data_IF_947272890536
#
_entry.id   IF_947272890536
#
_cell.length_a   1.000
_cell.length_b   1.000
_cell.length_c   1.000
_cell.angle_alpha   90.00
_cell.angle_beta   90.00
_cell.angle_gamma   90.00
#
_symmetry.space_group_name_H-M   'P 1'
#
loop_
_entity.id
_entity.type
_entity.pdbx_description
1 polymer ?
#
# COMPACT_ATOMS: atom_id res chain seq x y z
N UNK A 1 -8.20 1.36 25.26
CA UNK A 1 -7.38 1.57 23.97
C UNK A 1 -7.82 0.33 22.65
N UNK A 2 -7.19 -0.57 23.12
CA UNK A 2 -7.27 -1.60 21.82
C UNK A 2 -8.35 -2.35 21.39
N UNK A 3 -9.28 -2.64 22.78
CA UNK A 3 -10.27 -3.50 22.41
C UNK A 3 -11.88 -2.42 22.05
N UNK A 4 -11.43 -0.87 22.68
CA UNK A 4 -12.26 0.20 22.11
C UNK A 4 -11.76 0.37 20.63
N UNK A 5 -10.74 0.84 20.02
CA UNK A 5 -10.24 0.96 18.62
C UNK A 5 -10.82 -0.26 18.14
N UNK A 6 -11.18 -1.54 18.41
CA UNK A 6 -11.73 -2.33 17.90
C UNK A 6 -13.25 -2.32 17.59
N UNK A 7 -13.23 -2.00 18.74
CA UNK A 7 -14.93 -1.60 18.39
C UNK A 7 -15.50 -1.17 17.69
N UNK A 8 -14.64 0.40 17.49
CA UNK A 8 -15.28 1.16 16.97
C UNK A 8 -14.65 0.78 15.59
N UNK A 9 -13.50 0.38 15.16
CA UNK A 9 -13.43 -0.15 13.39
C UNK A 9 -14.30 -1.09 13.08
N UNK A 10 -14.44 -1.69 13.58
CA UNK A 10 -15.86 -2.72 13.26
C UNK A 10 -17.18 -2.06 13.13
N UNK A 11 -17.55 -1.28 13.39
CA UNK A 11 -18.59 0.09 13.03
C UNK A 11 -18.78 0.49 12.26
N UNK A 12 -17.26 1.01 11.37
CA UNK A 12 -17.28 1.53 10.45
C UNK A 12 -17.35 1.34 8.92
N UNK A 13 -17.95 1.86 8.08
CA UNK A 13 -18.57 1.08 7.03
C UNK A 13 -17.82 0.29 5.89
N UNK A 14 -16.66 0.94 6.24
CA UNK A 14 -15.04 0.33 5.08
C UNK A 14 -14.44 -0.89 6.04
N UNK A 15 -14.56 -1.11 7.20
CA UNK A 15 -14.11 -1.94 8.05
C UNK A 15 -13.42 -3.19 7.26
N UNK A 16 -14.23 -4.21 6.55
CA UNK A 16 -14.39 -5.15 6.14
C UNK A 16 -13.53 -4.95 4.78
N UNK A 17 -13.44 -3.91 3.74
CA UNK A 17 -12.07 -3.66 3.26
C UNK A 17 -10.62 -3.84 3.60
N UNK A 18 -10.37 -3.05 4.76
CA UNK A 18 -9.35 -3.08 5.66
C UNK A 18 -8.82 -4.01 5.77
N UNK A 19 -9.71 -4.78 6.33
CA UNK A 19 -9.74 -6.41 7.11
C UNK A 19 -9.30 -7.24 6.36
N UNK A 20 -9.80 -7.14 4.86
CA UNK A 20 -9.77 -8.34 3.87
C UNK A 20 -8.56 -8.00 3.58
N UNK A 21 -7.46 -7.14 3.60
CA UNK A 21 -5.79 -7.10 3.30
C UNK A 21 -5.28 -7.88 3.42
N UNK A 22 -4.19 -8.67 3.23
CA UNK A 22 -3.03 -9.63 4.07
C UNK A 22 -2.53 -8.82 5.10
N UNK A 23 -2.36 -9.23 5.70
CA UNK A 23 -1.47 -8.52 6.91
C UNK A 23 -1.85 -6.95 7.66
N UNK A 24 -2.71 -6.82 7.06
CA UNK A 24 -3.64 -5.44 8.16
C UNK A 24 -3.73 -6.21 9.74
N UNK A 25 -4.41 -7.31 10.07
CA UNK A 25 -4.91 -7.89 11.10
C UNK A 25 -5.67 -6.62 12.20
N UNK A 26 -5.88 -6.75 13.37
CA UNK A 26 -6.85 -5.40 14.10
C UNK A 26 -5.79 -4.18 14.69
N UNK A 27 -4.73 -4.23 14.56
CA UNK A 27 -3.79 -3.29 14.76
C UNK A 27 -3.46 -2.02 13.20
N UNK A 28 -3.29 -2.48 12.03
CA UNK A 28 -2.99 -2.24 10.74
C UNK A 28 -4.52 -2.03 10.24
N UNK A 29 -5.15 -2.42 10.45
CA UNK A 29 -6.17 -2.42 9.14
C UNK A 29 -7.35 -1.02 9.90
N UNK A 30 -7.73 -0.85 11.37
CA UNK A 30 -8.05 0.36 11.68
C UNK A 30 -7.17 1.84 11.70
N UNK A 31 -6.09 1.24 11.51
CA UNK A 31 -4.63 2.58 11.40
C UNK A 31 -5.03 3.00 9.76
N UNK A 32 -4.55 1.95 8.99
CA UNK A 32 -5.25 2.54 7.45
C UNK A 32 -6.15 3.30 7.15
N UNK A 33 -7.29 2.55 7.82
CA UNK A 33 -8.41 3.19 7.65
C UNK A 33 -8.44 4.44 8.31
N UNK A 34 -8.37 4.59 9.12
CA UNK A 34 -8.06 6.52 9.29
C UNK A 34 -7.38 7.25 9.09
N UNK A 35 -5.85 6.35 8.81
CA UNK A 35 -5.60 7.21 7.58
C UNK A 35 -5.72 7.50 6.32
N UNK A 36 -6.74 6.74 5.57
CA UNK A 36 -7.24 7.26 4.49
C UNK A 36 -8.43 8.23 4.50
N UNK A 37 -9.43 8.05 5.27
CA UNK A 37 -10.63 8.44 5.89
C UNK A 37 -11.63 8.04 5.00
N UNK A 38 -13.08 7.96 5.54
CA UNK A 38 -14.34 7.95 5.12
C UNK A 38 -14.77 8.99 3.75
N UNK A 39 -14.21 9.68 3.92
CA UNK A 39 -14.25 10.99 2.72
C UNK A 39 -13.97 10.63 1.39
N UNK A 40 -14.94 9.85 0.48
CA UNK A 40 -14.01 9.17 -0.67
C UNK A 40 -13.64 9.95 -2.04
N UNK A 41 -14.12 11.97 -1.52
CA UNK A 41 -13.63 12.85 -2.55
C UNK A 41 -12.48 13.03 -1.96
N UNK A 42 -11.68 12.97 -1.20
CA UNK A 42 -10.09 13.59 -0.94
C UNK A 42 -9.75 12.87 -1.05
N UNK A 43 -9.62 11.84 -2.59
CA UNK A 43 -8.60 11.60 -3.09
C UNK A 43 -8.76 11.43 -4.65
N UNK A 44 -8.78 12.18 -5.79
CA UNK A 44 -9.26 11.48 -6.90
C UNK A 44 -8.40 10.68 -7.93
N UNK A 45 -7.03 10.19 -7.09
CA UNK A 45 -6.24 9.31 -7.70
C UNK A 45 -5.80 8.68 -7.04
N UNK A 46 -5.22 7.92 -7.21
CA UNK A 46 -4.35 6.77 -6.18
C UNK A 46 -3.24 7.39 -5.87
N UNK A 47 -2.35 8.30 -6.91
CA UNK A 47 -1.12 9.20 -6.88
C UNK A 47 -1.37 10.42 -5.84
N UNK A 48 -2.46 10.98 -5.28
CA UNK A 48 -2.49 11.45 -4.72
C UNK A 48 -2.36 11.12 -2.78
N UNK A 49 -3.41 9.92 -2.89
CA UNK A 49 -2.63 9.07 -1.88
C UNK A 49 -1.59 8.54 -1.59
N UNK A 50 -0.82 7.81 -2.53
CA UNK A 50 0.60 8.00 -2.38
C UNK A 50 1.76 9.06 -1.89
N UNK A 51 0.94 10.27 -2.48
CA UNK A 51 1.92 11.27 -2.31
C UNK A 51 1.61 11.92 -0.62
N UNK A 52 0.20 11.53 -0.43
CA UNK A 52 0.01 12.33 0.75
C UNK A 52 0.57 11.25 1.82
N UNK A 53 0.65 9.78 1.78
CA UNK A 53 1.04 8.61 2.15
C UNK A 53 2.64 8.97 2.60
N UNK A 54 3.26 9.63 1.61
CA UNK A 54 4.98 9.83 1.17
C UNK A 54 5.42 9.04 1.00
N UNK A 55 5.03 8.04 -0.13
CA UNK A 55 5.32 6.70 -0.81
C UNK A 55 5.92 7.15 -1.85
N UNK A 56 5.51 8.19 -2.69
CA UNK A 56 5.81 8.37 -4.31
C UNK A 56 7.34 8.81 -4.17
N UNK A 57 8.36 8.56 -4.67
CA UNK A 57 9.55 9.12 -5.10
C UNK A 57 9.22 10.77 -5.80
N UNK A 58 10.19 11.58 -4.97
CA UNK A 58 10.60 13.24 -5.49
C UNK A 58 11.68 12.82 -6.70
N UNK A 59 11.42 13.01 -7.63
CA UNK A 59 12.85 13.58 -8.80
C UNK A 59 13.18 14.90 -8.24
N UNK A 60 14.44 15.13 -8.21
CA UNK A 60 14.77 16.99 -8.18
C UNK A 60 16.03 16.53 -9.74
N UNK A 61 15.73 17.78 -10.45
CA UNK A 61 16.66 17.66 -11.36
C UNK A 61 17.16 19.49 -11.74
N UNK A 62 18.27 19.71 -11.74
CA UNK A 62 18.88 20.92 -12.33
C UNK A 62 19.72 20.54 -13.91
N UNK A 63 20.36 21.46 -14.19
CA UNK A 63 20.58 21.62 -15.46
C UNK A 63 22.01 20.63 -15.59
N UNK A 64 22.61 20.43 -14.66
CA UNK A 64 24.06 19.81 -14.16
C UNK A 64 23.63 18.19 -13.16
N UNK A 65 22.07 17.90 -12.34
CA UNK A 65 22.26 16.86 -11.73
C UNK A 65 20.62 16.21 -11.59
N UNK A 66 20.82 15.00 -11.51
CA UNK A 66 19.29 14.48 -11.56
C UNK A 66 19.14 13.27 -10.11
N UNK A 67 18.87 13.98 -9.65
CA UNK A 67 18.30 12.75 -7.96
C UNK A 67 16.63 12.06 -8.01
N UNK A 68 16.86 11.26 -7.27
CA UNK A 68 15.68 10.48 -7.05
C UNK A 68 15.70 10.07 -5.27
N UNK A 69 14.64 10.63 -5.07
CA UNK A 69 14.72 10.72 -3.03
C UNK A 69 13.40 10.24 -2.58
N UNK A 70 13.02 9.95 -1.21
CA UNK A 70 11.84 9.88 -0.81
C UNK A 70 11.15 11.38 -0.31
N UNK A 71 10.15 11.80 -0.02
CA UNK A 71 9.09 12.73 -0.22
C UNK A 71 9.08 12.36 1.43
N UNK A 72 10.55 13.92 1.93
CA UNK A 72 10.47 14.19 3.17
C UNK A 72 9.30 15.08 3.59
N UNK A 73 8.25 15.99 3.35
CA UNK A 73 7.30 16.12 3.45
C UNK A 73 6.48 15.68 3.55
N UNK A 74 5.24 14.51 4.53
CA UNK A 74 4.91 13.86 4.76
C UNK A 74 4.27 13.61 5.95
N UNK A 75 2.98 12.99 7.10
CA UNK A 75 2.97 12.09 7.92
C UNK A 75 3.67 10.94 8.00
N UNK A 76 5.00 10.81 8.80
CA UNK A 76 5.72 9.95 9.04
C UNK A 76 5.00 8.65 9.56
N UNK A 77 3.57 9.11 10.57
CA UNK A 77 3.01 7.88 10.81
C UNK A 77 2.38 7.45 9.97
N UNK A 78 1.62 7.94 8.86
CA UNK A 78 0.95 7.49 7.84
C UNK A 78 2.01 6.64 7.01
N UNK A 79 3.12 7.52 6.93
CA UNK A 79 4.20 6.72 5.80
C UNK A 79 4.46 4.77 6.33
N UNK A 80 4.39 5.36 7.88
CA UNK A 80 5.18 3.80 8.51
C UNK A 80 3.96 3.23 8.46
N UNK A 81 2.63 3.39 8.63
CA UNK A 81 1.40 2.81 8.44
C UNK A 81 1.80 1.55 7.01
N UNK A 82 1.80 2.28 6.02
CA UNK A 82 1.48 2.01 4.74
C UNK A 82 2.78 1.03 4.77
N UNK A 83 3.96 1.29 5.13
CA UNK A 83 4.88 0.44 5.14
C UNK A 83 5.59 -1.36 6.15
N UNK A 84 5.01 -0.70 7.43
CA UNK A 84 4.78 -1.70 8.20
C UNK A 84 3.64 -2.70 7.76
N UNK A 85 2.27 -2.68 7.37
CA UNK A 85 1.71 -3.37 6.06
C UNK A 85 2.03 -4.31 5.20
N UNK A 86 3.00 -3.16 4.25
CA UNK A 86 3.69 -3.87 3.11
C UNK A 86 4.59 -4.75 3.80
N UNK A 87 5.43 -4.56 4.91
CA UNK A 87 6.45 -5.53 5.31
C UNK A 87 5.39 -6.96 5.69
N UNK A 88 4.47 -6.65 6.37
CA UNK A 88 3.24 -8.17 6.65
C UNK A 88 2.84 -8.66 6.18
N UNK A 89 2.75 -8.36 4.39
CA UNK A 89 2.04 -8.53 3.42
C UNK A 89 2.75 -9.61 2.60
N UNK A 90 4.02 -9.61 2.84
CA UNK A 90 5.27 -10.33 1.74
C UNK A 90 5.33 -11.71 2.34
N UNK A 91 4.48 -12.22 3.50
CA UNK A 91 4.15 -13.65 4.24
C UNK A 91 2.66 -13.54 3.89
N UNK A 92 2.08 -12.89 3.64
CA UNK A 92 0.47 -13.31 3.57
C UNK A 92 0.01 -12.87 2.46
N UNK A 93 0.61 -12.52 1.08
CA UNK A 93 0.31 -12.59 -0.19
C UNK A 93 1.08 -13.13 -0.99
N UNK A 94 0.47 -13.90 -1.80
CA UNK A 94 1.29 -14.32 -2.45
C UNK A 94 2.04 -13.43 -3.46
N UNK A 95 1.37 -12.93 -4.50
CA UNK A 95 2.09 -12.11 -5.55
C UNK A 95 3.12 -10.85 -4.57
N UNK A 96 2.39 -10.25 -3.63
CA UNK A 96 3.51 -9.69 -2.52
C UNK A 96 4.57 -10.19 -2.13
N UNK A 97 4.70 -11.33 -1.65
CA UNK A 97 6.19 -12.16 -2.00
C UNK A 97 6.78 -11.96 -2.99
N UNK A 98 6.26 -12.79 -4.14
CA UNK A 98 7.09 -12.51 -4.90
C UNK A 98 8.00 -11.17 -5.87
N UNK A 99 7.12 -10.02 -5.90
CA UNK A 99 7.49 -8.88 -5.93
C UNK A 99 8.34 -8.33 -4.77
N UNK A 100 8.22 -8.35 -3.75
CA UNK A 100 9.44 -8.31 -2.99
C UNK A 100 10.75 -9.01 -3.09
N UNK A 101 10.68 -10.41 -3.12
CA UNK A 101 11.81 -11.41 -3.81
C UNK A 101 12.60 -10.59 -5.37
N UNK A 102 11.64 -10.40 -6.07
CA UNK A 102 12.21 -9.59 -7.53
C UNK A 102 12.61 -8.74 -7.24
N UNK A 103 12.71 -7.50 -5.86
CA UNK A 103 13.28 -6.70 -5.82
C UNK A 103 14.30 -6.85 -4.70
N UNK A 104 14.48 -7.87 -4.47
CA UNK A 104 15.86 -8.03 -3.59
C UNK A 104 16.80 -8.99 -4.67
N UNK A 105 16.17 -9.59 -5.41
CA UNK A 105 17.19 -10.13 -6.69
C UNK A 105 17.65 -8.80 -7.61
N UNK A 106 16.79 -8.06 -7.48
CA UNK A 106 17.59 -6.75 -8.14
C UNK A 106 18.40 -6.23 -7.29
N UNK A 107 18.78 -6.42 -6.41
CA UNK A 107 20.46 -5.94 -5.80
C UNK A 107 19.30 -4.65 -4.38
N UNK A 108 18.53 -4.57 -4.04
CA UNK A 108 17.60 -3.55 -3.36
C UNK A 108 17.97 -4.04 -2.25
N UNK A 109 18.03 -3.32 -1.38
CA UNK A 109 17.80 -3.31 -0.08
C UNK A 109 16.27 -3.52 0.37
N UNK A 110 16.33 -4.20 1.84
CA UNK A 110 15.01 -4.66 2.29
C UNK A 110 14.40 -3.47 2.37
N UNK A 111 14.62 -2.39 2.74
CA UNK A 111 13.63 -0.73 3.02
C UNK A 111 13.20 -0.68 1.68
N UNK A 112 14.17 -0.54 0.86
CA UNK A 112 13.54 -0.45 -0.54
C UNK A 112 12.86 -0.90 -1.55
N UNK A 113 12.48 -2.41 -0.90
CA UNK A 113 12.05 -3.55 -1.68
C UNK A 113 10.33 -3.44 -1.11
N UNK A 114 10.01 -3.31 0.23
CA UNK A 114 9.25 -2.43 1.06
C UNK A 114 8.85 -1.63 0.91
N UNK A 115 9.05 -0.65 0.93
CA UNK A 115 8.59 0.65 0.15
C UNK A 115 7.99 0.69 -1.27
N UNK A 116 8.65 0.36 -2.14
CA UNK A 116 8.18 0.08 -3.23
C UNK A 116 7.25 -0.86 -3.32
N UNK A 117 7.07 -1.71 -2.54
CA UNK A 117 5.74 -2.81 -2.26
C UNK A 117 4.60 -1.98 -1.53
N UNK A 118 5.14 -0.76 -1.12
CA UNK A 118 4.12 0.01 -0.18
C UNK A 118 3.14 0.44 -1.22
N UNK A 119 4.14 0.88 -2.19
CA UNK A 119 3.73 1.97 -3.21
C UNK A 119 2.62 1.45 -4.00
N UNK A 120 2.93 -0.12 -4.08
CA UNK A 120 1.71 -0.89 -5.05
C UNK A 120 0.91 -0.89 -4.08
N UNK A 121 0.67 -2.09 -3.21
CA UNK A 121 -0.35 -1.57 -2.24
C UNK A 121 -1.34 -0.44 -1.75
N UNK A 122 -0.71 0.93 -2.09
CA UNK A 122 -1.37 2.16 -2.44
C UNK A 122 -2.22 2.08 -3.26
N UNK A 123 -1.49 1.50 -4.65
CA UNK A 123 -3.04 1.35 -5.45
C UNK A 123 -3.97 1.07 -5.94
N UNK A 124 -3.72 -0.46 -4.78
CA UNK A 124 -5.34 -1.27 -4.53
C UNK A 124 -5.64 -1.04 -3.09
N UNK A 125 -5.52 -0.56 -2.21
CA UNK A 125 -6.30 0.14 -1.40
C UNK A 125 -7.08 0.94 -1.74
N UNK A 126 -6.60 1.62 -2.97
CA UNK A 126 -7.01 3.14 -3.09
C UNK A 126 -8.64 2.62 -4.07
N UNK A 127 -8.60 1.55 -5.00
CA UNK A 127 -9.09 1.18 -5.93
C UNK A 127 -9.75 0.09 -5.21
N UNK A 128 -10.18 -0.53 -4.07
CA UNK A 128 -10.64 -1.50 -3.38
C UNK A 128 -11.47 -0.36 -2.26
N UNK A 129 -11.29 0.69 -1.82
CA UNK A 129 -12.03 1.93 -1.48
C UNK A 129 -12.50 2.33 -2.34
N UNK A 130 -12.29 2.69 -3.45
CA UNK A 130 -12.85 4.15 -4.03
C UNK A 130 -13.87 2.85 -5.12
N UNK A 131 -14.10 1.96 -4.98
CA UNK A 131 -14.91 0.96 -5.45
C UNK A 131 -15.96 -0.02 -4.50
N UNK A 132 -16.06 0.02 -3.03
CA UNK A 132 -16.81 -0.33 -1.84
C UNK A 132 -16.46 -1.60 -2.71
N UNK A 133 -15.34 -2.22 -2.84
CA UNK A 133 -14.74 -3.80 -2.80
C UNK A 133 -13.70 -4.73 -1.87
N UNK A 134 -14.32 -5.35 -1.51
CA UNK A 134 -13.03 -6.64 -0.83
C UNK A 134 -12.39 -6.55 -1.81
N UNK A 135 -11.22 -6.79 -0.97
CA UNK A 135 -9.64 -7.14 -1.79
C UNK A 135 -9.45 -8.51 -1.79
N UNK A 136 -9.62 -9.12 -3.20
CA UNK A 136 -9.38 -10.71 -3.95
C UNK A 136 -8.17 -10.50 -4.29
N UNK A 137 -6.92 -11.20 -4.03
CA UNK A 137 -5.82 -12.11 -4.41
C UNK A 137 -5.96 -12.10 -5.71
N UNK A 138 -7.27 -13.14 -6.01
CA UNK A 138 -7.49 -14.02 -7.20
C UNK A 138 -7.68 -13.07 -8.33
N UNK A 139 -8.51 -12.22 -8.14
CA UNK A 139 -8.93 -11.12 -9.01
C UNK A 139 -7.88 -10.30 -9.69
N UNK A 140 -6.78 -9.86 -8.72
CA UNK A 140 -5.34 -9.35 -8.98
C UNK A 140 -4.91 -9.97 -9.53
N UNK A 141 -4.52 -11.06 -9.46
CA UNK A 141 -3.49 -12.41 -10.01
C UNK A 141 -3.63 -12.35 -11.66
N UNK A 142 -5.32 -12.12 -11.80
CA UNK A 142 -5.95 -12.60 -13.04
C UNK A 142 -5.39 -11.35 -13.94
N UNK A 143 -6.22 -10.22 -13.27
CA UNK A 143 -5.39 -9.05 -13.46
C UNK A 143 -4.00 -8.95 -14.15
N UNK A 144 -3.26 -9.35 -13.44
CA UNK A 144 -2.10 -9.31 -13.88
C UNK A 144 -1.37 -10.11 -14.82
N UNK A 145 -1.95 -11.07 -14.80
CA UNK A 145 -1.78 -12.37 -15.93
C UNK A 145 -2.67 -11.81 -17.28
N UNK A 146 -3.68 -11.32 -17.42
CA UNK A 146 -3.94 -10.22 -18.59
C UNK A 146 -3.23 -9.86 -19.10
N UNK A 147 -2.35 -8.18 -18.35
CA UNK A 147 -1.53 -7.78 -18.52
C UNK A 147 -0.24 -7.97 -18.74
N UNK A 148 -0.02 -9.51 -18.79
CA UNK A 148 1.42 -10.08 -19.41
C UNK A 148 2.45 -9.47 -18.57
N UNK A 149 2.22 -8.71 -17.05
CA UNK A 149 2.93 -8.67 -16.11
C UNK A 149 4.24 -9.29 -16.18
N UNK A 150 5.03 -9.20 -16.00
CA UNK A 150 6.38 -10.17 -15.86
C UNK A 150 6.61 -10.30 -14.24
N UNK A 151 5.63 -9.95 -13.43
CA UNK A 151 5.94 -10.44 -11.96
C UNK A 151 5.43 -12.13 -12.07
N UNK A 152 4.55 -12.38 -13.19
CA UNK A 152 3.93 -13.95 -12.87
C UNK A 152 5.05 -14.64 -14.00
N UNK A 153 5.88 -14.01 -14.70
CA UNK A 153 6.65 -14.47 -15.69
C UNK A 153 8.34 -14.82 -15.18
N UNK A 154 7.96 -14.57 -14.06
CA UNK A 154 9.74 -15.01 -12.96
C UNK A 154 9.92 -15.59 -12.20
#
# INVERSE_FOLDING_TARGET
YDSEIRTLFEQMPDAAIFSSLPGTGPCLAPRLLAAIGDDRERFSTAQQLQNFAGLSPVTERSGKKSWVHWRWQCSKFVRQSFVEWAAKSVHQSYWAGLYYQQQRDKGKSHQSAVRSLAYKWARIVFKCWKSKQLYDESKYLKSLREKKSTLLAA
#
